data_IF_878641281413
#
_entry.id   IF_878641281413
#
_cell.length_a   1.000
_cell.length_b   1.000
_cell.length_c   1.000
_cell.angle_alpha   90.00
_cell.angle_beta   90.00
_cell.angle_gamma   90.00
#
_symmetry.space_group_name_H-M   'P 1'
#
loop_
_entity.id
_entity.type
_entity.pdbx_description
1 polymer ?
#
# COMPACT_ATOMS: atom_id res chain seq x y z
N UNK A 1 0.24 16.16 7.65
CA UNK A 1 1.60 16.25 6.30
C UNK A 1 2.86 17.06 7.48
N UNK A 2 2.20 17.64 9.02
CA UNK A 2 3.39 17.98 9.56
C UNK A 2 4.45 16.55 10.54
N UNK A 3 3.52 15.40 10.80
CA UNK A 3 4.47 14.36 10.98
C UNK A 3 5.58 14.28 10.06
N UNK A 4 5.89 14.03 8.66
CA UNK A 4 6.25 13.80 7.44
C UNK A 4 7.33 14.23 7.22
N UNK A 5 7.11 16.28 7.13
CA UNK A 5 8.47 16.77 7.27
C UNK A 5 9.16 16.98 8.34
N UNK A 6 8.57 17.07 9.29
CA UNK A 6 9.56 17.46 10.94
C UNK A 6 10.31 16.54 11.26
N UNK A 7 10.02 15.08 10.88
CA UNK A 7 10.83 13.80 11.12
C UNK A 7 11.52 13.54 10.50
N UNK A 8 12.44 13.75 10.15
CA UNK A 8 13.33 12.98 8.78
C UNK A 8 13.33 11.43 9.12
N UNK A 9 12.27 10.64 8.46
CA UNK A 9 12.08 9.36 8.31
C UNK A 9 13.39 8.60 7.94
N UNK A 10 13.91 7.85 8.84
CA UNK A 10 14.82 7.33 8.55
C UNK A 10 14.34 5.85 8.45
N UNK A 11 15.30 4.97 8.35
CA UNK A 11 14.85 3.44 8.39
C UNK A 11 14.53 3.11 9.81
N UNK A 12 15.46 3.35 10.80
CA UNK A 12 14.94 3.40 12.43
C UNK A 12 13.38 3.50 12.73
N UNK A 13 12.82 5.07 12.38
CA UNK A 13 11.76 5.19 12.64
C UNK A 13 10.86 4.20 11.79
N UNK A 14 11.05 3.70 10.18
CA UNK A 14 10.20 3.10 9.61
C UNK A 14 10.30 1.90 9.91
N UNK A 15 11.38 0.86 10.45
CA UNK A 15 11.61 -0.75 11.20
C UNK A 15 10.36 -0.51 12.66
N UNK A 16 10.79 0.89 13.18
CA UNK A 16 9.64 0.87 14.62
C UNK A 16 8.05 0.73 14.25
N UNK A 17 7.44 1.39 12.76
CA UNK A 17 6.49 1.64 12.66
C UNK A 17 5.90 0.14 12.26
N UNK A 18 6.80 -0.41 11.09
CA UNK A 18 6.54 -1.66 10.79
C UNK A 18 6.21 -3.00 11.89
N UNK A 19 7.09 -3.00 13.11
CA UNK A 19 7.17 -3.82 14.07
C UNK A 19 5.96 -3.30 14.83
N UNK A 20 5.12 -1.93 15.14
CA UNK A 20 4.00 -1.64 15.71
C UNK A 20 2.95 -2.26 15.07
N UNK A 21 2.81 -2.19 13.79
CA UNK A 21 1.63 -2.64 12.80
C UNK A 21 1.63 -4.54 12.87
N UNK A 22 3.01 -5.23 13.02
CA UNK A 22 3.16 -6.30 12.95
C UNK A 22 2.58 -7.11 14.05
N UNK A 23 3.01 -6.04 15.37
CA UNK A 23 2.45 -6.93 16.82
C UNK A 23 1.30 -6.29 16.95
N UNK A 24 0.14 -5.36 16.48
CA UNK A 24 -0.81 -4.71 16.82
C UNK A 24 -2.06 -5.31 15.60
N UNK A 25 -1.61 -5.32 13.92
CA UNK A 25 -2.86 -5.00 13.42
C UNK A 25 -3.51 -6.98 12.68
N UNK A 26 -3.08 -7.44 13.97
CA UNK A 26 -3.26 -9.14 13.96
C UNK A 26 -3.39 -9.98 12.64
N UNK A 27 -2.13 -9.59 11.80
CA UNK A 27 -2.33 -10.50 10.53
C UNK A 27 -1.62 -11.47 10.17
N UNK A 28 -1.58 -12.32 11.18
CA UNK A 28 -1.29 -13.53 11.21
C UNK A 28 -0.76 -14.57 9.93
N UNK A 29 -1.26 -14.36 8.58
CA UNK A 29 -1.71 -14.65 7.36
C UNK A 29 -1.01 -14.14 6.62
N UNK A 30 -0.43 -12.38 6.72
CA UNK A 30 0.53 -11.43 5.64
C UNK A 30 1.12 -10.69 6.52
N UNK A 31 2.14 -10.72 7.75
CA UNK A 31 2.95 -9.90 8.28
C UNK A 31 3.74 -8.79 7.22
N UNK A 32 3.83 -7.54 7.20
CA UNK A 32 4.27 -6.72 7.07
C UNK A 32 5.95 -7.26 6.68
N UNK A 33 6.79 -7.49 5.76
CA UNK A 33 8.09 -7.01 6.14
C UNK A 33 9.09 -6.60 7.47
N UNK A 34 10.02 -7.09 7.68
CA UNK A 34 10.67 -7.04 8.86
C UNK A 34 11.51 -5.70 9.39
N UNK A 35 11.82 -4.97 7.76
CA UNK A 35 12.39 -4.06 7.90
C UNK A 35 11.86 -2.94 6.91
N UNK A 36 12.60 -1.59 6.30
CA UNK A 36 12.55 -0.82 5.28
C UNK A 36 13.54 -1.35 4.27
N UNK A 37 14.58 -1.69 4.51
CA UNK A 37 15.34 -2.08 3.61
C UNK A 37 14.99 -3.67 3.10
N UNK A 38 14.09 -4.59 3.40
CA UNK A 38 13.25 -5.82 3.13
C UNK A 38 12.50 -5.50 2.12
N UNK A 39 11.70 -4.61 2.75
CA UNK A 39 10.82 -3.93 1.52
C UNK A 39 11.29 -3.22 0.27
N UNK A 40 12.11 -2.41 0.49
CA UNK A 40 12.85 -2.16 -1.18
C UNK A 40 13.22 -3.02 -1.59
N UNK A 41 13.68 -4.08 -1.03
CA UNK A 41 14.38 -5.04 -1.88
C UNK A 41 13.20 -5.74 -2.67
N UNK A 42 12.23 -6.06 -2.09
CA UNK A 42 10.91 -6.73 -2.49
C UNK A 42 10.69 -5.76 -3.18
N UNK A 43 10.31 -4.43 -3.11
CA UNK A 43 10.00 -3.43 -4.50
C UNK A 43 10.69 -3.50 -5.55
N UNK A 44 12.10 -3.40 -5.25
CA UNK A 44 12.92 -3.15 -6.60
C UNK A 44 12.71 -4.93 -7.19
N UNK A 45 12.49 -5.94 -6.87
CA UNK A 45 12.46 -6.71 -7.83
C UNK A 45 11.02 -7.60 -7.70
N UNK A 46 10.25 -6.40 -7.54
CA UNK A 46 9.10 -6.73 -8.64
C UNK A 46 8.99 -6.27 -9.31
N UNK A 47 8.22 -7.08 -10.64
CA UNK A 47 8.49 -7.27 -12.01
C UNK A 47 7.00 -6.19 -12.24
N UNK A 48 6.74 -5.56 -12.51
CA UNK A 48 5.43 -4.59 -12.22
C UNK A 48 5.45 -3.88 -13.79
N UNK A 49 5.21 -4.17 -15.14
CA UNK A 49 5.44 -3.87 -16.43
C UNK A 49 5.06 -2.61 -16.62
N UNK A 50 3.47 -2.87 -15.80
CA UNK A 50 2.38 -2.08 -15.72
C UNK A 50 2.31 -0.63 -15.10
N UNK A 51 3.47 -0.78 -14.12
CA UNK A 51 2.95 0.66 -12.82
C UNK A 51 4.39 1.26 -13.18
N UNK A 52 3.57 2.50 -13.87
CA UNK A 52 4.79 3.31 -14.25
C UNK A 52 4.40 4.51 -13.60
N UNK A 53 5.60 5.28 -12.89
CA UNK A 53 5.83 6.64 -12.02
C UNK A 53 5.12 7.66 -13.40
N UNK A 54 4.02 8.57 -13.05
CA UNK A 54 4.16 9.92 -13.77
C UNK A 54 4.59 10.95 -12.94
N UNK A 55 4.84 12.00 -14.18
CA UNK A 55 5.67 13.40 -13.44
C UNK A 55 4.36 14.28 -13.62
N UNK A 56 3.79 15.27 -12.49
CA UNK A 56 3.10 16.29 -12.88
C UNK A 56 4.04 17.48 -12.47
N UNK A 57 3.53 18.39 -13.66
CA UNK A 57 4.31 19.63 -13.01
C UNK A 57 3.74 20.37 -12.28
N UNK A 58 4.62 21.04 -11.72
CA UNK A 58 4.15 21.57 -9.90
C UNK A 58 3.94 23.13 -10.40
N UNK A 59 5.17 23.35 -10.28
CA UNK A 59 5.91 24.83 -10.80
C UNK A 59 6.90 25.33 -11.07
N UNK A 60 7.19 26.43 -11.80
CA UNK A 60 8.31 27.11 -12.00
C UNK A 60 9.06 28.19 -10.90
N UNK A 61 9.89 27.55 -10.26
CA UNK A 61 10.52 28.71 -9.23
C UNK A 61 11.87 29.23 -9.81
N UNK A 62 12.85 30.27 -9.95
CA UNK A 62 13.99 31.08 -10.12
C UNK A 62 14.31 30.00 -11.57
N UNK A 63 13.57 30.05 -12.41
CA UNK A 63 13.47 29.71 -14.20
C UNK A 63 14.01 28.14 -13.71
N UNK A 64 13.44 27.46 -13.02
CA UNK A 64 13.67 25.68 -12.87
C UNK A 64 12.37 25.62 -12.36
N UNK A 65 11.89 24.32 -13.09
CA UNK A 65 10.38 23.69 -13.52
C UNK A 65 10.86 22.47 -12.52
N UNK A 66 9.64 22.06 -11.67
CA UNK A 66 9.49 21.36 -10.41
C UNK A 66 8.47 20.28 -10.45
N UNK A 67 8.84 18.92 -10.45
CA UNK A 67 8.18 18.08 -11.27
C UNK A 67 7.71 17.40 -9.50
N UNK A 68 6.39 16.44 -9.78
CA UNK A 68 5.99 15.76 -8.53
C UNK A 68 5.87 14.12 -9.54
N UNK A 69 6.94 13.58 -8.94
CA UNK A 69 7.11 12.18 -9.27
C UNK A 69 5.88 11.26 -8.45
N UNK A 70 5.19 10.89 -8.95
CA UNK A 70 4.33 9.78 -8.21
C UNK A 70 3.32 8.78 -8.92
N UNK A 71 2.92 7.94 -7.96
CA UNK A 71 2.23 6.91 -8.67
C UNK A 71 0.98 6.71 -8.55
N UNK A 72 -0.24 6.39 -9.46
CA UNK A 72 -1.09 6.81 -9.00
C UNK A 72 -1.98 5.41 -8.09
N UNK A 73 -2.58 5.18 -7.03
CA UNK A 73 -2.94 4.22 -5.87
C UNK A 73 -4.05 4.17 -6.93
N UNK A 74 -5.09 3.63 -8.12
CA UNK A 74 -5.83 3.38 -8.48
C UNK A 74 -5.00 2.24 -9.65
N UNK A 75 -3.80 3.16 -10.52
CA UNK A 75 -3.52 2.21 -11.02
C UNK A 75 -2.62 1.32 -10.65
N UNK A 76 -2.05 1.51 -9.32
CA UNK A 76 -1.63 -0.21 -8.40
C UNK A 76 -2.54 -0.59 -7.87
N UNK A 77 -3.97 -0.41 -7.62
CA UNK A 77 -4.76 -1.66 -7.61
C UNK A 77 -4.70 -2.25 -8.81
N UNK A 78 -5.48 -1.47 -9.47
CA UNK A 78 -5.37 -2.82 -11.24
C UNK A 78 -4.36 -3.40 -11.39
N UNK A 79 -3.61 -2.85 -11.47
CA UNK A 79 -2.49 -3.60 -11.60
C UNK A 79 -2.26 -5.03 -10.48
N UNK A 80 -2.36 -4.75 -9.35
CA UNK A 80 -2.14 -5.54 -8.34
C UNK A 80 -3.46 -6.85 -8.68
N UNK A 81 -4.88 -6.29 -8.85
CA UNK A 81 -5.76 -7.01 -9.32
C UNK A 81 -5.85 -7.63 -10.73
N UNK A 82 -4.51 -7.67 -11.06
CA UNK A 82 -4.35 -7.99 -12.75
C UNK A 82 -3.42 -9.61 -12.44
N UNK A 83 -2.71 -9.72 -11.22
CA UNK A 83 -2.08 -11.26 -10.81
C UNK A 83 -3.03 -12.06 -10.39
N UNK A 84 -3.49 -13.34 -10.85
CA UNK A 84 -4.81 -13.81 -10.94
C UNK A 84 -4.69 -14.29 -9.34
N UNK A 85 -3.38 -15.28 -8.72
CA UNK A 85 -3.36 -15.47 -7.22
C UNK A 85 -3.84 -14.55 -6.80
N UNK A 86 -3.66 -13.69 -6.72
CA UNK A 86 -4.05 -12.25 -5.65
C UNK A 86 -5.31 -11.68 -5.51
N UNK A 87 -6.11 -11.99 -6.85
CA UNK A 87 -7.21 -11.65 -7.49
C UNK A 87 -8.45 -12.20 -6.72
N UNK A 88 -7.92 -13.62 -6.80
CA UNK A 88 -8.50 -14.75 -6.05
C UNK A 88 -8.87 -14.74 -4.83
N UNK A 89 -7.82 -14.16 -3.99
CA UNK A 89 -7.73 -13.84 -2.60
C UNK A 89 -9.05 -12.73 -2.37
N UNK A 90 -8.78 -11.80 -3.15
CA UNK A 90 -9.67 -10.66 -2.86
C UNK A 90 -11.44 -10.60 -2.81
N UNK A 91 -11.84 -11.90 -4.13
CA UNK A 91 -12.71 -11.83 -4.29
C UNK A 91 -13.68 -13.40 -3.21
N UNK A 92 -12.49 -13.77 -2.60
CA UNK A 92 -13.07 -14.60 -1.59
C UNK A 92 -13.04 -14.24 -0.45
N UNK A 93 -12.53 -12.54 0.06
CA UNK A 93 -12.79 -12.21 1.31
C UNK A 93 -14.20 -11.32 0.84
N UNK A 94 -14.58 -10.65 0.01
CA UNK A 94 -15.48 -10.01 -0.27
C UNK A 94 -17.37 -10.87 -0.33
N UNK A 95 -16.58 -12.33 -0.79
CA UNK A 95 -18.15 -12.87 -0.79
C UNK A 95 -18.14 -14.01 0.45
N UNK A 96 -16.87 -13.95 1.77
CA UNK A 96 -17.36 -14.12 3.01
C UNK A 96 -17.87 -12.60 3.75
N UNK A 97 -17.48 -11.40 3.40
CA UNK A 97 -17.63 -10.29 4.15
C UNK A 97 -19.59 -10.45 3.82
N UNK A 98 -19.82 -10.13 2.13
CA UNK A 98 -21.25 -10.43 2.20
C UNK A 98 -21.97 -11.55 2.57
N UNK A 99 -21.40 -12.55 2.78
CA UNK A 99 -21.98 -14.00 3.72
C UNK A 99 -22.36 -13.30 5.38
N UNK A 100 -21.53 -12.78 6.03
CA UNK A 100 -21.23 -12.09 6.79
C UNK A 100 -22.24 -11.07 7.55
N UNK A 101 -22.71 -10.31 6.46
CA UNK A 101 -23.19 -8.79 6.40
C UNK A 101 -24.66 -9.86 6.31
N UNK A 102 -25.00 -10.46 5.47
CA UNK A 102 -26.13 -10.78 5.51
C UNK A 102 -26.55 -12.15 6.62
N UNK A 103 -25.71 -12.56 6.90
CA UNK A 103 -25.90 -13.73 8.24
C UNK A 103 -26.16 -12.22 9.80
N UNK A 104 -25.33 -11.31 9.93
CA UNK A 104 -26.09 -10.33 10.94
C UNK A 104 -27.51 -9.63 10.37
N UNK A 105 -27.55 -8.98 8.98
CA UNK A 105 -28.93 -8.37 8.95
C UNK A 105 -30.11 -9.41 9.40
N UNK A 106 -29.90 -10.87 9.40
CA UNK A 106 -31.06 -11.59 9.00
C UNK A 106 -31.31 -11.65 10.26
N UNK A 107 -30.34 -11.67 11.47
CA UNK A 107 -30.38 -11.06 13.20
C UNK A 107 -31.30 -10.50 13.46
N UNK A 108 -31.51 -9.23 13.21
CA UNK A 108 -32.26 -8.42 13.30
C UNK A 108 -33.36 -8.04 13.36
N UNK A 109 -34.32 -9.41 12.84
CA UNK A 109 -35.72 -9.50 12.31
C UNK A 109 -35.88 -10.63 13.70
#
# INVERSE_FOLDING_TARGET
MTLFAKHKFNNAIGNAIIKFFNKHANIDKSPLPKSIEEEHKYMDNMNLPNLKFEKTYIVTYNNKEYYLHHLSIKNCIQNILLIPDIAENFAFSYENLKALLKKHAVMIW
#
